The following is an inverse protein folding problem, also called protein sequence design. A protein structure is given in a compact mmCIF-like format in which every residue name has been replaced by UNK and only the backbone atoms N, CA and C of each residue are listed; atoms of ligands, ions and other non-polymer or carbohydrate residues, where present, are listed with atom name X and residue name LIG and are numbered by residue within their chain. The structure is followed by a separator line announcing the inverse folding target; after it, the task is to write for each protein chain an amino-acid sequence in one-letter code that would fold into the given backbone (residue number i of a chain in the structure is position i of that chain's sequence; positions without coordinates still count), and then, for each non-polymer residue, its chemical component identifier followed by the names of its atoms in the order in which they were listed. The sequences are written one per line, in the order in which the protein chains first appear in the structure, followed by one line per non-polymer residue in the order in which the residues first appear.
data_IF_165355694248
#
_entry.id   IF_165355694248
#
_cell.length_a   1.000
_cell.length_b   1.000
_cell.length_c   1.000
_cell.angle_alpha   90.00
_cell.angle_beta   90.00
_cell.angle_gamma   90.00
#
_symmetry.space_group_name_H-M   'P 1'
#
loop_
_entity.id
_entity.type
_entity.pdbx_description
1 polymer ?
#
# COMPACT_ATOMS: atom_id res chain seq x y z
N UNK A 1 14.77 -1.63 -2.63
CA UNK A 1 13.71 -0.07 -2.80
C UNK A 1 13.04 -0.39 -2.62
N UNK A 2 12.22 0.94 -2.11
CA UNK A 2 10.88 0.78 -1.86
C UNK A 2 9.90 1.82 -2.47
N UNK A 3 8.43 1.85 -3.07
CA UNK A 3 8.22 2.51 -4.01
C UNK A 3 6.60 2.97 -3.67
N UNK A 4 6.07 3.94 -2.91
CA UNK A 4 4.81 4.41 -2.63
C UNK A 4 3.66 5.39 -3.77
N UNK A 5 2.87 5.24 -3.74
CA UNK A 5 2.33 5.92 -4.46
C UNK A 5 0.07 5.93 -3.55
N UNK A 6 -0.42 7.41 -3.54
CA UNK A 6 -1.72 7.29 -3.18
C UNK A 6 -2.59 7.03 -4.56
N UNK A 7 -3.71 6.38 -4.32
CA UNK A 7 -4.36 5.85 -4.86
C UNK A 7 -5.92 6.79 -5.78
N UNK A 8 -5.10 7.06 -7.12
CA UNK A 8 -6.47 8.42 -8.26
C UNK A 8 -7.95 8.31 -7.98
N UNK A 9 -7.80 6.08 -7.67
CA UNK A 9 -9.03 5.81 -8.48
C UNK A 9 -10.23 5.76 -7.17
N UNK A 10 -9.80 5.24 -5.78
CA UNK A 10 -10.59 5.01 -5.13
C UNK A 10 -10.05 6.53 -3.82
N UNK A 11 -11.24 7.26 -3.58
CA UNK A 11 -11.01 8.33 -3.07
C UNK A 11 -12.54 7.75 -1.66
N UNK A 12 -11.99 8.15 -0.90
CA UNK A 12 -13.35 8.04 0.06
C UNK A 12 -13.89 9.43 0.40
N UNK A 13 -15.48 9.52 0.34
CA UNK A 13 -16.09 10.65 0.18
C UNK A 13 -15.94 10.68 1.90
N UNK A 14 -15.46 11.88 2.29
CA UNK A 14 -15.65 12.55 4.18
C UNK A 14 -16.75 13.40 4.07
N UNK A 15 -17.49 13.51 4.84
CA UNK A 15 -18.08 14.98 4.80
C UNK A 15 -17.29 16.04 5.81
N UNK A 16 -17.11 16.91 5.34
CA UNK A 16 -16.56 17.70 6.10
C UNK A 16 -17.47 18.86 6.50
N UNK A 17 -18.20 19.23 7.96
CA UNK A 17 -19.10 20.14 8.14
C UNK A 17 -18.43 21.77 7.95
N UNK A 18 -19.30 22.86 7.64
CA UNK A 18 -19.02 23.94 7.15
C UNK A 18 -19.26 25.00 7.95
N UNK A 19 -19.83 24.49 9.49
CA UNK A 19 -20.82 25.38 9.84
C UNK A 19 -21.91 25.95 9.10
N UNK A 20 -23.38 26.34 9.97
CA UNK A 20 -24.02 26.60 9.33
C UNK A 20 -25.61 25.89 8.80
N UNK A 21 -25.17 24.44 8.92
CA UNK A 21 -26.06 23.31 8.18
C UNK A 21 -25.19 22.31 6.94
N UNK A 22 -24.19 23.45 6.33
CA UNK A 22 -24.32 22.56 5.07
C UNK A 22 -22.92 21.63 5.46
N UNK A 23 -22.94 20.37 4.55
CA UNK A 23 -22.01 19.13 4.39
C UNK A 23 -21.33 19.63 3.11
N UNK A 24 -20.32 19.32 2.80
CA UNK A 24 -19.65 19.17 1.53
C UNK A 24 -19.05 17.74 1.81
N UNK A 25 -18.69 16.96 0.51
CA UNK A 25 -18.13 15.27 0.45
C UNK A 25 -16.10 16.26 -0.31
N UNK A 26 -15.75 15.75 0.59
CA UNK A 26 -14.01 15.73 0.08
C UNK A 26 -13.66 14.08 -0.01
N UNK A 27 -12.83 14.04 -0.99
CA UNK A 27 -12.53 13.11 -1.39
C UNK A 27 -11.01 12.79 -1.13
N UNK A 28 -11.13 11.66 0.01
CA UNK A 28 -9.77 11.49 1.23
C UNK A 28 -9.37 10.14 0.46
N UNK A 29 -8.04 10.53 0.55
CA UNK A 29 -7.26 9.72 0.07
C UNK A 29 -7.48 7.99 1.37
N UNK A 30 -8.33 6.66 0.97
CA UNK A 30 -7.95 5.63 1.79
C UNK A 30 -7.16 4.35 1.65
N UNK A 31 -5.62 4.80 1.49
CA UNK A 31 -5.01 3.65 1.06
C UNK A 31 -3.62 4.26 0.10
N UNK A 32 -2.63 3.72 0.17
CA UNK A 32 -1.71 3.60 -0.95
C UNK A 32 -1.29 2.29 -1.42
N UNK A 33 -0.31 2.27 -2.42
CA UNK A 33 -0.10 1.24 -3.30
C UNK A 33 1.21 0.93 -2.64
N UNK A 34 2.16 0.14 -2.32
CA UNK A 34 3.66 -0.31 -1.85
C UNK A 34 4.20 -1.34 -2.83
N UNK A 35 5.27 -0.98 -4.06
CA UNK A 35 6.42 -1.56 -4.05
C UNK A 35 7.43 -1.75 -3.19
N UNK A 36 8.09 -3.22 -2.92
CA UNK A 36 9.49 -3.66 -2.22
C UNK A 36 9.86 -4.35 -3.06
N UNK A 37 11.15 -3.88 -3.61
CA UNK A 37 11.99 -4.83 -4.42
C UNK A 37 12.92 -5.44 -3.28
N UNK A 38 12.99 -6.29 -3.67
CA UNK A 38 13.64 -7.19 -2.38
C UNK A 38 14.68 -8.25 -3.56
N UNK A 39 16.60 -7.78 -3.31
CA UNK A 39 17.03 -8.47 -4.46
C UNK A 39 17.62 -10.00 -4.03
N UNK A 40 17.68 -10.20 -5.31
CA UNK A 40 18.01 -11.98 -5.37
C UNK A 40 18.70 -12.40 -4.06
N UNK A 41 19.63 -11.68 -3.79
CA UNK A 41 20.87 -11.87 -2.58
C UNK A 41 20.62 -12.10 -1.72
N UNK A 42 18.94 -11.85 -0.88
CA UNK A 42 18.22 -12.16 0.26
C UNK A 42 17.45 -13.48 -0.04
N UNK A 43 17.48 -14.36 -1.23
CA UNK A 43 16.53 -15.70 -1.36
C UNK A 43 17.10 -16.54 -0.21
N UNK A 44 16.47 -17.20 0.37
CA UNK A 44 16.21 -18.00 1.13
C UNK A 44 16.37 -17.12 2.89
N UNK A 45 16.17 -15.57 2.72
CA UNK A 45 16.56 -14.82 4.16
C UNK A 45 15.64 -14.68 4.91
N UNK A 46 15.56 -14.55 5.72
CA UNK A 46 14.12 -13.67 6.39
C UNK A 46 14.55 -12.10 6.63
N UNK A 47 13.87 -11.33 6.26
CA UNK A 47 13.81 -10.16 6.07
C UNK A 47 12.82 -9.44 6.98
N UNK A 48 13.11 -8.54 8.35
CA UNK A 48 12.24 -7.68 8.66
C UNK A 48 11.77 -6.39 8.44
N UNK A 49 10.74 -6.20 8.74
CA UNK A 49 10.11 -4.32 8.28
C UNK A 49 9.70 -4.18 9.82
N UNK A 50 10.13 -2.71 9.64
CA UNK A 50 8.72 -2.08 10.57
C UNK A 50 8.29 -1.06 9.50
N UNK A 51 6.73 -0.95 9.43
CA UNK A 51 5.49 -0.40 8.95
C UNK A 51 5.01 0.93 9.43
N UNK A 52 5.41 1.77 9.14
CA UNK A 52 4.74 3.18 10.31
C UNK A 52 4.21 3.74 9.11
N UNK A 53 2.91 4.47 9.21
CA UNK A 53 2.18 5.21 9.20
C UNK A 53 1.51 6.29 9.55
N UNK A 54 1.58 7.57 9.33
CA UNK A 54 1.58 8.67 10.13
C UNK A 54 0.34 9.76 8.98
N UNK A 55 -0.24 10.42 9.69
CA UNK A 55 -1.37 11.16 8.49
C UNK A 55 -0.92 12.69 9.23
N UNK A 56 -1.23 13.67 8.77
CA UNK A 56 -1.49 15.61 9.12
C UNK A 56 -3.16 16.01 9.26
N UNK A 57 -3.70 16.02 10.11
CA UNK A 57 -4.63 16.67 10.51
C UNK A 57 -5.00 17.85 9.61
N UNK A 58 -5.93 17.98 9.06
CA UNK A 58 -6.30 19.49 8.57
C UNK A 58 -5.17 19.55 7.01
N UNK A 59 -4.09 19.28 6.96
CA UNK A 59 -2.86 19.79 6.11
C UNK A 59 -2.11 20.53 6.85
N UNK A 60 -2.07 21.36 8.21
CA UNK A 60 -1.99 22.20 8.90
C UNK A 60 -1.25 22.06 10.18
N UNK A 61 -1.47 21.17 11.20
CA UNK A 61 -1.74 20.44 12.17
C UNK A 61 -0.38 19.15 12.75
N UNK A 62 0.21 19.01 13.27
CA UNK A 62 1.37 18.54 13.79
C UNK A 62 1.29 16.77 12.89
N UNK A 63 2.25 15.93 12.69
CA UNK A 63 2.11 14.92 12.29
C UNK A 63 1.77 14.17 13.17
N UNK A 64 0.63 13.28 13.35
CA UNK A 64 0.22 12.32 14.26
C UNK A 64 0.55 10.78 13.64
N UNK A 65 0.85 9.73 14.55
CA UNK A 65 1.32 8.40 13.99
C UNK A 65 -0.46 7.86 13.99
N UNK A 66 -1.03 6.76 12.54
CA UNK A 66 -1.83 6.18 12.39
C UNK A 66 -1.61 5.05 13.33
N UNK A 67 -2.81 4.78 14.30
CA UNK A 67 -2.70 3.28 15.68
C UNK A 67 -2.81 2.36 14.73
N UNK A 68 -3.53 2.40 13.74
CA UNK A 68 -4.39 1.62 13.13
C UNK A 68 -3.23 0.56 12.82
N UNK A 69 -3.25 -0.99 12.43
CA UNK A 69 -2.19 -1.97 12.21
C UNK A 69 -1.84 -2.03 10.96
N UNK A 70 -0.89 -1.58 10.27
CA UNK A 70 -1.07 -1.95 8.57
C UNK A 70 0.31 -3.18 8.51
N UNK A 71 0.64 -3.78 9.17
CA UNK A 71 1.80 -5.07 9.00
C UNK A 71 0.73 -6.10 8.38
N UNK A 72 -0.72 -6.33 8.89
CA UNK A 72 -1.86 -7.16 8.88
C UNK A 72 -2.50 -7.05 7.17
N UNK A 73 -2.49 -5.72 6.96
CA UNK A 73 -2.66 -5.78 5.69
C UNK A 73 -1.97 -5.73 4.66
N UNK A 74 -0.33 -4.86 5.03
CA UNK A 74 0.76 -5.53 4.18
C UNK A 74 1.09 -6.79 3.49
N UNK A 75 0.92 -7.87 4.60
CA UNK A 75 0.77 -9.22 5.30
C UNK A 75 -0.15 -9.75 3.88
N UNK A 76 -1.54 -9.84 4.14
CA UNK A 76 -2.00 -10.36 3.88
C UNK A 76 -2.66 -10.26 2.43
N UNK A 77 -2.66 -8.62 1.88
CA UNK A 77 -2.89 -8.11 0.65
C UNK A 77 -1.35 -8.41 -0.37
N UNK A 78 -0.61 -8.61 0.05
CA UNK A 78 0.76 -8.72 -0.19
C UNK A 78 1.09 -9.81 -1.60
N UNK A 79 1.44 -9.14 -2.97
CA UNK A 79 1.77 -10.25 -3.96
C UNK A 79 3.08 -10.22 -4.47
N UNK A 80 3.66 -11.08 -5.02
CA UNK A 80 4.60 -11.34 -6.20
C UNK A 80 4.57 -10.74 -7.59
N UNK A 81 5.33 -9.85 -8.01
CA UNK A 81 5.42 -9.11 -9.09
C UNK A 81 6.43 -9.35 -9.74
N UNK A 82 6.50 -9.53 -10.69
CA UNK A 82 8.27 -9.43 -12.21
C UNK A 82 9.06 -8.34 -11.38
N UNK A 83 10.28 -8.32 -11.98
CA UNK A 83 11.36 -7.50 -11.54
C UNK A 83 10.88 -6.18 -12.56
N UNK A 84 10.06 -6.69 -14.21
CA UNK A 84 10.06 -5.77 -14.99
C UNK A 84 8.57 -4.41 -14.64
N UNK A 85 7.64 -5.09 -13.64
CA UNK A 85 6.61 -4.25 -13.39
C UNK A 85 6.89 -3.34 -12.26
N UNK A 86 8.46 -3.45 -11.94
CA UNK A 86 8.33 -2.39 -10.48
C UNK A 86 8.61 -1.03 -10.84
N UNK A 87 7.75 -0.19 -10.57
CA UNK A 87 7.08 1.08 -10.68
C UNK A 87 6.56 1.38 -11.50
N UNK A 88 5.41 -0.03 -11.86
CA UNK A 88 4.19 0.44 -12.20
C UNK A 88 3.20 -0.36 -11.29
N UNK A 89 2.92 0.94 -10.41
CA UNK A 89 1.65 0.58 -9.72
C UNK A 89 0.57 -0.01 -9.75
N UNK A 90 -0.09 -0.82 -9.56
CA UNK A 90 -1.73 -1.20 -10.06
C UNK A 90 -2.65 -0.55 -8.92
N UNK A 91 -3.23 0.61 -9.47
CA UNK A 91 -3.90 1.64 -9.15
C UNK A 91 -5.26 0.56 -8.50
N UNK A 92 -5.35 -0.32 -8.31
CA UNK A 92 -6.73 -1.40 -7.62
C UNK A 92 -6.43 -1.83 -6.61
N UNK A 93 -7.61 -1.47 -5.39
CA UNK A 93 -7.47 -2.73 -4.43
C UNK A 93 -7.02 -4.15 -4.86
N UNK A 94 -5.85 -4.23 -4.51
CA UNK A 94 -5.61 -6.26 -5.17
C UNK A 94 -6.72 -6.89 -4.22
N UNK A 95 -7.22 -7.94 -4.25
CA UNK A 95 -7.75 -9.21 -4.03
C UNK A 95 -7.15 -9.35 -2.44
N UNK A 96 -7.96 -10.33 -1.83
CA UNK A 96 -7.09 -10.80 -1.08
C UNK A 96 -5.57 -11.86 -1.30
N UNK A 97 -4.87 -12.34 -0.80
CA UNK A 97 -3.63 -12.74 -1.15
C UNK A 97 -3.64 -14.26 -1.69
N UNK A 98 -4.95 -14.76 -0.96
CA UNK A 98 -5.80 -15.92 -0.88
C UNK A 98 -6.24 -16.24 -2.22
N UNK A 99 -6.96 -15.27 -2.88
CA UNK A 99 -7.81 -15.31 -4.12
C UNK A 99 -7.29 -14.69 -5.28
N UNK A 100 -5.42 -14.42 -5.23
CA UNK A 100 -4.93 -13.80 -6.22
C UNK A 100 -3.98 -15.20 -6.88
N UNK A 101 -4.16 -16.42 -7.19
CA UNK A 101 -3.36 -17.30 -7.74
C UNK A 101 -3.27 -17.27 -9.34
N UNK A 102 -2.23 -15.87 -9.68
CA UNK A 102 -2.28 -15.85 -10.92
C UNK A 102 -0.49 -15.17 -10.76
N UNK A 103 0.23 -15.95 -10.50
CA UNK A 103 1.16 -16.41 -10.63
C UNK A 103 1.82 -16.06 -8.98
N UNK A 104 3.20 -16.67 -8.45
CA UNK A 104 3.86 -17.65 -9.28
C UNK A 104 4.22 -19.08 -8.98
N UNK A 105 4.67 -19.64 -10.09
CA UNK A 105 5.85 -20.73 -10.15
C UNK A 105 6.66 -20.11 -9.92
N UNK A 106 7.86 -20.26 -8.65
CA UNK A 106 8.65 -19.44 -7.97
C UNK A 106 9.24 -19.02 -8.92
N UNK A 107 9.65 -17.67 -8.74
CA UNK A 107 10.31 -16.74 -10.60
C UNK A 107 12.00 -17.11 -9.84
N UNK A 108 13.08 -17.21 -11.11
CA UNK A 108 13.94 -17.86 -11.05
C UNK A 108 14.57 -17.38 -10.01
N UNK A 109 15.80 -17.94 -9.68
CA UNK A 109 16.42 -17.52 -8.13
C UNK A 109 17.97 -16.38 -8.50
N UNK A 110 17.83 -16.00 -9.87
CA UNK A 110 18.40 -15.03 -10.00
C UNK A 110 18.24 -13.65 -10.34
N UNK A 111 16.49 -13.65 -10.30
CA UNK A 111 16.10 -12.32 -10.30
C UNK A 111 15.26 -11.99 -9.06
N UNK A 112 15.32 -10.50 -8.93
CA UNK A 112 14.45 -10.07 -8.17
C UNK A 112 13.45 -9.91 -7.34
N UNK A 113 12.65 -9.63 -6.57
CA UNK A 113 11.10 -10.04 -6.22
C UNK A 113 10.62 -8.77 -6.17
N UNK A 114 9.43 -8.82 -6.71
CA UNK A 114 8.51 -7.34 -6.23
C UNK A 114 7.76 -8.03 -5.14
N UNK A 115 7.88 -7.46 -3.87
CA UNK A 115 6.30 -7.57 -3.28
C UNK A 115 5.58 -6.33 -3.46
N UNK A 116 4.39 -6.32 -4.30
CA UNK A 116 3.07 -5.76 -3.92
C UNK A 116 2.21 -5.41 -3.24
N UNK A 117 1.56 -4.64 -2.77
CA UNK A 117 0.56 -4.63 -1.83
C UNK A 117 -0.11 -3.48 -1.77
N UNK A 118 -1.44 -3.45 -1.30
CA UNK A 118 -2.61 -2.31 -1.28
C UNK A 118 -2.80 -2.40 0.75
N UNK A 119 -2.35 -0.78 1.62
CA UNK A 119 -2.29 -0.37 2.67
C UNK A 119 -3.49 0.38 2.87
N UNK A 120 -4.04 0.13 3.75
CA UNK A 120 -5.60 1.35 4.90
C UNK A 120 -4.62 2.63 4.66
N UNK A 121 -4.89 3.66 4.82
CA UNK A 121 -4.80 5.13 5.45
C UNK A 121 -5.71 6.43 5.48
#
# INVERSE_FOLDING_TARGET
MISAGPCKKHRALRRRYLGKGDYYSVAVQNGAGVQVRLPNLLRGQSVHFNIVSSKRPWGVLPVEKIDDPLHEAFLDRGQFRKAEQFGTLTNKQAGKTSEDFTYPLMPPENEDLIWETWVPL
#
